data_IF_792158003453
#
_entry.id   IF_792158003453
#
_cell.length_a   1.000
_cell.length_b   1.000
_cell.length_c   1.000
_cell.angle_alpha   90.00
_cell.angle_beta   90.00
_cell.angle_gamma   90.00
#
_symmetry.space_group_name_H-M   'P 1'
#
loop_
_entity.id
_entity.type
_entity.pdbx_description
1 polymer ?
#
# COMPACT_ATOMS: atom_id res chain seq x y z
N UNK A 1 -0.57 2.24 3.50
CA UNK A 1 -0.30 0.45 2.74
C UNK A 1 0.41 -0.42 3.21
N UNK A 2 -0.09 -1.57 3.33
CA UNK A 2 0.12 -2.88 4.14
C UNK A 2 -1.09 -3.69 3.54
N UNK A 3 -0.42 -5.20 4.56
CA UNK A 3 -1.25 -6.49 3.73
C UNK A 3 -2.14 -6.33 4.96
N UNK A 4 -2.17 -5.71 6.20
CA UNK A 4 -3.74 -5.79 7.14
C UNK A 4 -4.50 -5.08 6.65
N UNK A 5 -4.72 -4.88 5.93
CA UNK A 5 -6.77 -4.52 5.34
C UNK A 5 -7.94 -5.20 6.16
N UNK A 6 -7.69 -6.70 5.64
CA UNK A 6 -8.93 -7.12 5.79
C UNK A 6 -9.18 -7.15 7.45
N UNK A 7 -7.92 -7.09 8.44
CA UNK A 7 -7.73 -7.98 9.52
C UNK A 7 -8.59 -6.58 10.33
N UNK A 8 -8.38 -5.33 9.55
CA UNK A 8 -8.76 -3.95 9.93
C UNK A 8 -10.18 -3.67 10.24
N UNK A 9 -10.71 -4.02 8.40
CA UNK A 9 -11.94 -4.16 8.42
C UNK A 9 -12.70 -5.14 9.32
N UNK A 10 -12.41 -5.92 9.59
CA UNK A 10 -13.01 -6.69 9.79
C UNK A 10 -13.30 -6.71 11.75
N UNK A 11 -12.06 -6.16 12.38
CA UNK A 11 -12.31 -5.52 13.45
C UNK A 11 -12.58 -4.71 13.78
N UNK A 12 -12.65 -3.17 12.48
CA UNK A 12 -13.63 -2.52 13.22
C UNK A 12 -15.24 -3.15 12.85
N UNK A 13 -15.48 -3.66 12.42
CA UNK A 13 -17.22 -4.57 12.26
C UNK A 13 -17.29 -5.23 13.70
N UNK A 14 -16.45 -5.82 14.23
CA UNK A 14 -16.12 -6.99 15.30
C UNK A 14 -16.34 -5.52 16.66
N UNK A 15 -15.50 -4.56 16.61
CA UNK A 15 -15.86 -3.71 17.37
C UNK A 15 -17.20 -2.65 17.62
N UNK A 16 -17.73 -2.48 16.21
CA UNK A 16 -18.75 -1.50 16.66
C UNK A 16 -18.66 -0.29 16.26
N UNK A 17 -17.00 0.02 16.00
CA UNK A 17 -16.73 1.51 15.84
C UNK A 17 -17.42 1.85 14.62
N UNK A 18 -17.66 3.81 14.96
CA UNK A 18 -18.46 4.61 13.69
C UNK A 18 -17.58 4.58 12.47
N UNK A 19 -16.67 4.37 12.13
CA UNK A 19 -16.05 4.07 10.72
C UNK A 19 -14.38 3.36 11.17
N UNK A 20 -14.60 3.00 9.66
CA UNK A 20 -13.28 2.35 9.93
C UNK A 20 -11.91 2.96 9.65
N UNK A 21 -10.29 2.70 10.37
CA UNK A 21 -9.42 2.93 10.67
C UNK A 21 -8.40 3.39 9.39
N UNK A 22 -9.36 2.61 8.41
CA UNK A 22 -8.32 2.24 6.83
C UNK A 22 -9.22 2.93 6.29
N UNK A 23 -8.84 3.34 4.86
CA UNK A 23 -9.50 3.41 3.55
C UNK A 23 -10.22 2.42 3.08
N UNK A 24 -11.53 2.55 2.53
CA UNK A 24 -12.29 1.61 1.50
C UNK A 24 -12.08 1.33 0.50
N UNK A 25 -11.23 2.81 -0.19
CA UNK A 25 -10.59 2.38 -1.68
C UNK A 25 -9.26 2.57 -1.51
N UNK A 26 -8.68 1.46 -2.57
CA UNK A 26 -7.44 1.38 -2.59
C UNK A 26 -6.40 3.12 -2.98
N UNK A 27 -7.31 3.83 -3.92
CA UNK A 27 -6.98 5.37 -4.23
C UNK A 27 -7.06 5.88 -3.62
N UNK A 28 -7.63 5.98 -2.84
CA UNK A 28 -7.62 6.56 -1.71
C UNK A 28 -6.07 6.76 -0.36
N UNK A 29 -5.89 5.05 -0.39
CA UNK A 29 -5.02 4.30 0.13
C UNK A 29 -3.34 5.01 -0.48
N UNK A 30 -3.49 5.37 -1.58
CA UNK A 30 -2.35 5.19 -2.70
C UNK A 30 -1.89 6.95 -2.51
N UNK A 31 -3.44 8.23 -2.88
CA UNK A 31 -3.08 9.50 -2.41
C UNK A 31 -2.43 10.00 -1.28
N UNK A 32 -3.02 9.41 -0.24
CA UNK A 32 -2.58 9.75 1.53
C UNK A 32 -1.14 9.33 1.47
N UNK A 33 -0.81 8.13 0.43
CA UNK A 33 0.62 7.71 0.66
C UNK A 33 1.28 8.44 0.06
N UNK A 34 1.27 9.17 -1.38
CA UNK A 34 1.99 10.47 -2.29
C UNK A 34 1.86 11.36 -1.21
N UNK A 35 0.76 12.00 -0.66
CA UNK A 35 0.97 12.90 0.06
C UNK A 35 1.98 13.31 1.49
N UNK A 36 1.79 11.67 2.06
CA UNK A 36 2.86 11.66 3.53
C UNK A 36 4.27 11.29 2.77
N UNK A 37 4.74 10.65 1.16
CA UNK A 37 5.61 11.02 0.96
C UNK A 37 6.14 12.50 0.61
N UNK A 38 5.59 12.86 -0.05
CA UNK A 38 5.84 14.90 -0.44
C UNK A 38 6.03 15.52 0.78
N UNK A 39 5.38 15.03 1.77
CA UNK A 39 5.31 15.83 3.33
C UNK A 39 6.39 15.58 4.06
N UNK A 40 7.04 13.76 3.90
CA UNK A 40 8.91 13.74 4.15
C UNK A 40 9.58 14.69 3.45
N UNK A 41 9.58 14.89 2.68
CA UNK A 41 10.58 15.40 2.03
C UNK A 41 10.66 16.65 2.41
N UNK A 42 9.41 17.65 2.42
CA UNK A 42 9.51 18.31 2.62
C UNK A 42 10.28 19.21 4.22
N UNK A 43 10.37 17.84 5.55
CA UNK A 43 10.75 17.57 6.39
C UNK A 43 11.89 16.97 6.55
N UNK A 44 12.86 16.89 5.36
CA UNK A 44 13.96 15.78 5.26
C UNK A 44 15.10 16.86 6.07
N UNK A 45 14.86 17.70 6.61
CA UNK A 45 16.07 18.22 7.53
C UNK A 45 16.26 17.69 8.78
N UNK A 46 14.95 16.75 9.09
CA UNK A 46 14.68 16.74 10.77
C UNK A 46 14.12 15.05 10.65
N UNK A 47 13.96 14.40 9.10
CA UNK A 47 13.72 13.25 9.02
C UNK A 47 14.63 12.49 8.07
N UNK A 48 14.71 11.04 7.93
CA UNK A 48 15.53 10.53 6.88
C UNK A 48 14.50 10.09 6.26
N UNK A 49 14.13 9.78 4.91
CA UNK A 49 12.90 9.55 4.51
C UNK A 49 13.57 8.01 4.03
N UNK A 50 12.54 7.14 4.21
CA UNK A 50 12.69 5.41 3.70
C UNK A 50 11.30 5.12 2.84
N UNK A 51 11.53 4.77 1.68
CA UNK A 51 10.80 4.38 1.07
C UNK A 51 10.37 2.61 0.78
N UNK A 52 9.57 2.16 1.61
CA UNK A 52 8.91 0.51 1.06
C UNK A 52 8.29 0.34 0.41
N UNK A 53 8.68 0.06 -0.87
CA UNK A 53 7.60 -0.47 -1.98
C UNK A 53 8.23 -1.28 -3.06
N UNK A 54 6.99 -1.98 -3.02
CA UNK A 54 7.26 -2.82 -4.60
C UNK A 54 6.59 -2.84 -5.83
N UNK A 55 5.73 -1.25 -5.74
CA UNK A 55 5.00 -0.78 -7.08
C UNK A 55 5.66 0.13 -7.65
N UNK A 56 5.91 -0.19 -8.90
CA UNK A 56 6.95 0.88 -9.48
C UNK A 56 6.11 1.85 -10.16
N UNK A 57 4.87 2.18 -10.04
CA UNK A 57 4.52 3.75 -9.89
C UNK A 57 4.66 4.76 -8.71
N UNK A 58 4.79 3.98 -7.96
CA UNK A 58 5.11 4.03 -6.57
C UNK A 58 6.59 4.89 -6.47
N UNK A 59 7.66 3.99 -7.21
CA UNK A 59 8.90 4.18 -6.89
C UNK A 59 9.13 5.31 -8.14
N UNK A 60 8.93 5.33 -9.43
CA UNK A 60 8.54 6.53 -10.37
C UNK A 60 7.96 7.73 -9.80
N UNK A 61 7.41 7.88 -8.51
CA UNK A 61 6.88 8.83 -7.99
C UNK A 61 7.55 9.41 -7.48
N UNK A 62 8.31 8.77 -6.38
CA UNK A 62 9.47 9.44 -5.20
C UNK A 62 10.89 9.58 -6.25
N UNK A 63 10.80 8.89 -7.51
CA UNK A 63 11.89 9.67 -8.09
C UNK A 63 11.60 10.89 -8.57
N UNK A 64 10.63 10.92 -9.62
CA UNK A 64 9.89 12.19 -9.71
C UNK A 64 10.20 13.17 -9.01
N UNK A 65 9.90 13.23 -7.83
CA UNK A 65 9.64 14.18 -6.62
C UNK A 65 11.15 14.17 -5.90
N UNK A 66 11.42 13.60 -5.71
CA UNK A 66 13.00 13.42 -4.74
C UNK A 66 13.91 13.74 -5.99
N UNK A 67 13.94 13.87 -6.54
CA UNK A 67 15.24 14.04 -7.47
C UNK A 67 16.55 15.30 -6.80
N UNK A 68 16.29 16.12 -5.98
CA UNK A 68 17.19 16.45 -5.05
C UNK A 68 16.96 16.53 -4.00
N UNK A 69 16.39 15.36 -3.21
CA UNK A 69 16.30 15.07 -1.95
C UNK A 69 17.17 13.76 -1.38
N UNK A 70 17.59 14.06 -0.32
CA UNK A 70 17.95 12.26 0.19
C UNK A 70 17.44 11.30 1.23
N UNK A 71 17.07 10.61 0.19
CA UNK A 71 16.34 8.98 0.66
C UNK A 71 16.91 7.78 0.23
N UNK A 72 16.18 6.54 1.20
CA UNK A 72 16.95 5.39 0.73
C UNK A 72 15.21 4.65 0.32
N UNK A 73 15.23 4.20 -0.78
CA UNK A 73 14.07 2.70 -1.44
C UNK A 73 14.43 1.42 -0.07
N UNK A 74 13.47 0.74 0.16
CA UNK A 74 13.59 -0.58 0.99
C UNK A 74 13.05 -1.51 -0.05
N UNK A 75 13.17 -2.74 -0.24
CA UNK A 75 12.37 -3.69 -0.42
C UNK A 75 13.10 -4.68 0.34
N UNK A 76 12.22 -5.77 0.09
CA UNK A 76 12.34 -7.23 1.22
C UNK A 76 12.97 -8.19 0.16
N UNK A 77 13.88 -9.08 0.56
CA UNK A 77 14.78 -9.73 -0.25
C UNK A 77 13.73 -10.85 -1.36
N UNK A 78 14.33 -11.51 -1.81
CA UNK A 78 13.32 -11.76 -3.20
C UNK A 78 12.07 -11.23 -4.03
N UNK A 79 11.70 -9.67 -3.22
CA UNK A 79 10.32 -9.63 -4.05
C UNK A 79 11.24 -8.16 -4.80
N UNK A 80 10.24 -7.41 -6.02
CA UNK A 80 10.74 -6.62 -6.58
C UNK A 80 12.36 -6.56 -7.38
N UNK A 81 13.24 -7.75 -7.35
CA UNK A 81 14.21 -7.45 -7.87
C UNK A 81 14.50 -6.71 -9.39
N UNK A 82 13.66 -6.77 -10.25
CA UNK A 82 13.27 -6.36 -11.42
C UNK A 82 12.76 -5.14 -12.08
N UNK A 83 12.23 -4.76 -10.78
CA UNK A 83 11.59 -3.32 -10.52
C UNK A 83 13.16 -2.42 -10.50
N UNK A 84 13.92 -2.92 -8.88
CA UNK A 84 14.67 -1.75 -8.34
C UNK A 84 15.75 -1.90 -9.45
N UNK A 85 16.47 -3.07 -9.80
CA UNK A 85 17.46 -3.20 -11.13
C UNK A 85 17.21 -2.36 -11.86
N UNK A 86 16.11 -2.33 -12.61
CA UNK A 86 15.60 -1.53 -13.94
C UNK A 86 15.83 -0.22 -13.65
N UNK A 87 15.32 0.54 -12.61
CA UNK A 87 15.52 1.81 -12.07
C UNK A 87 17.05 2.10 -11.71
N UNK A 88 17.77 1.46 -10.90
CA UNK A 88 19.07 1.48 -10.80
C UNK A 88 20.02 1.84 -12.15
N UNK A 89 19.57 0.63 -12.83
CA UNK A 89 20.13 0.69 -14.45
C UNK A 89 20.01 2.16 -15.50
N UNK A 90 18.57 2.33 -15.00
CA UNK A 90 18.19 3.88 -16.28
C UNK A 90 18.11 5.00 -15.51
N UNK A 91 17.69 5.03 -14.50
CA UNK A 91 17.78 6.51 -13.78
C UNK A 91 19.27 7.12 -13.62
N UNK A 92 19.34 8.09 -14.13
CA UNK A 92 20.36 9.14 -14.36
C UNK A 92 21.42 9.59 -12.83
N UNK A 93 21.97 8.31 -12.44
CA UNK A 93 22.67 8.76 -11.38
C UNK A 93 22.41 9.02 -10.41
N UNK A 94 21.08 9.44 -10.10
CA UNK A 94 20.32 9.65 -9.02
C UNK A 94 19.47 8.57 -8.44
N UNK A 95 19.45 7.47 -9.16
CA UNK A 95 18.73 6.22 -8.17
C UNK A 95 19.47 6.34 -6.84
N UNK A 96 18.82 6.60 -6.21
CA UNK A 96 18.92 6.02 -4.31
C UNK A 96 18.96 4.98 -3.98
N UNK A 97 20.26 4.80 -3.05
CA UNK A 97 20.29 3.60 -2.70
C UNK A 97 18.81 2.27 -2.31
N UNK A 98 18.99 0.97 -2.88
CA UNK A 98 17.82 0.67 -1.86
C UNK A 98 18.66 -0.85 -0.93
N UNK A 99 17.98 -0.84 0.19
CA UNK A 99 18.47 -1.05 1.02
C UNK A 99 17.75 -2.42 0.89
N UNK A 100 18.04 -3.77 0.80
CA UNK A 100 17.84 -5.18 0.76
C UNK A 100 17.68 -5.35 2.37
N UNK A 101 16.42 -6.04 2.79
CA UNK A 101 16.63 -6.54 3.97
C UNK A 101 15.70 -7.87 4.04
N UNK A 102 15.88 -9.05 4.57
CA UNK A 102 15.49 -9.92 5.39
C UNK A 102 15.18 -10.74 6.77
N UNK A 103 14.02 -11.07 6.63
CA UNK A 103 13.90 -12.18 8.25
C UNK A 103 15.49 -13.14 8.46
N UNK A 104 15.45 -12.85 10.10
CA UNK A 104 16.27 -13.81 10.54
C UNK A 104 15.93 -14.04 11.59
N UNK A 105 15.37 -15.78 11.66
CA UNK A 105 14.88 -16.38 12.84
C UNK A 105 14.70 -17.78 12.57
N UNK A 106 14.17 -18.55 13.55
CA UNK A 106 13.68 -20.20 13.81
C UNK A 106 12.52 -20.39 12.45
N UNK A 107 12.36 -20.80 12.70
CA UNK A 107 10.88 -21.53 11.76
C UNK A 107 9.67 -20.78 11.77
N UNK A 108 9.51 -21.19 13.09
CA UNK A 108 8.13 -21.03 13.64
C UNK A 108 8.03 -19.05 13.68
N UNK A 109 9.02 -18.34 13.51
CA UNK A 109 9.15 -16.88 13.68
C UNK A 109 8.38 -16.43 12.04
N UNK A 110 9.43 -17.43 11.12
CA UNK A 110 9.29 -16.94 9.79
C UNK A 110 8.17 -17.45 8.70
N UNK A 111 7.57 -18.75 9.29
CA UNK A 111 6.33 -19.09 8.73
C UNK A 111 5.66 -18.06 8.47
N UNK A 112 5.17 -17.16 9.61
CA UNK A 112 3.72 -16.17 9.33
C UNK A 112 4.51 -15.32 8.68
N UNK A 113 5.69 -14.80 8.94
CA UNK A 113 6.31 -13.99 7.88
C UNK A 113 6.19 -14.26 6.29
N UNK A 114 6.37 -15.39 5.81
CA UNK A 114 6.49 -15.51 4.45
C UNK A 114 4.94 -16.21 4.05
N UNK A 115 4.00 -16.56 5.01
CA UNK A 115 3.04 -16.53 4.26
C UNK A 115 2.30 -15.02 3.87
N UNK A 116 2.05 -13.97 5.06
CA UNK A 116 2.05 -12.85 4.66
C UNK A 116 2.48 -11.82 3.61
N UNK A 117 3.60 -12.34 2.97
CA UNK A 117 4.59 -11.99 1.48
C UNK A 117 3.92 -12.38 0.40
N UNK A 118 3.40 -13.92 0.59
CA UNK A 118 3.00 -15.08 -0.09
C UNK A 118 1.50 -14.14 -0.51
N UNK A 119 0.58 -13.96 0.56
CA UNK A 119 -0.67 -13.28 0.59
C UNK A 119 -0.47 -11.41 -0.35
N UNK A 120 0.33 -10.99 0.00
CA UNK A 120 0.54 -9.69 -0.61
C UNK A 120 0.76 -9.60 -2.35
N UNK A 121 1.59 -10.73 -2.82
CA UNK A 121 1.90 -11.09 -3.73
C UNK A 121 0.44 -11.33 -4.87
N UNK A 122 -0.08 -12.47 -3.91
CA UNK A 122 -1.74 -13.35 -4.64
C UNK A 122 -2.47 -12.08 -4.74
N UNK A 123 -2.00 -10.90 -3.99
CA UNK A 123 -3.76 -10.14 -3.60
C UNK A 123 -3.73 -9.60 -5.30
N UNK A 124 -4.75 -9.71 -5.87
CA UNK A 124 -5.77 -9.33 -7.46
C UNK A 124 -5.33 -7.53 -7.29
N UNK A 125 -4.69 -6.81 -6.22
CA UNK A 125 -4.64 -5.25 -6.43
C UNK A 125 -2.99 -5.24 -6.18
N UNK A 126 -2.49 -6.16 -6.13
CA UNK A 126 -0.91 -5.85 -6.21
C UNK A 126 -0.71 -5.30 -7.47
N UNK A 127 0.41 -4.43 -7.58
CA UNK A 127 0.84 -3.96 -8.70
C UNK A 127 1.91 -5.50 -9.25
N UNK A 128 2.62 -5.98 -8.56
CA UNK A 128 2.94 -7.31 -9.14
C UNK A 128 1.97 -8.25 -9.75
N UNK A 129 0.80 -8.76 -9.11
CA UNK A 129 -0.11 -10.00 -9.45
C UNK A 129 -0.71 -9.02 -11.09
N UNK A 130 -0.78 -7.77 -11.11
CA UNK A 130 -1.41 -7.09 -12.41
C UNK A 130 -0.92 -7.26 -13.47
N UNK A 131 1.14 -7.14 -13.43
CA UNK A 131 1.93 -7.03 -14.17
C UNK A 131 2.30 -8.64 -15.05
N UNK A 132 1.45 -9.56 -14.25
CA UNK A 132 1.61 -10.61 -14.67
C UNK A 132 0.41 -11.61 -15.15
N UNK A 133 -0.68 -10.13 -15.13
CA UNK A 133 -1.55 -10.59 -15.93
C UNK A 133 -1.52 -10.23 -17.52
N UNK A 134 -1.57 -11.28 -18.50
CA UNK A 134 -1.24 -10.91 -19.92
C UNK A 134 -2.37 -10.42 -20.74
N UNK A 135 -3.49 -9.83 -20.38
CA UNK A 135 -5.07 -9.70 -20.72
C UNK A 135 -5.22 -8.02 -19.83
N UNK A 136 -4.26 -7.74 -18.84
CA UNK A 136 -4.36 -6.17 -18.74
C UNK A 136 -3.56 -5.38 -19.60
N UNK A 137 -3.97 -4.21 -19.78
CA UNK A 137 -2.75 -3.05 -20.55
C UNK A 137 -2.57 -2.22 -20.18
N UNK A 138 -1.33 -1.53 -20.09
CA UNK A 138 -0.73 -1.15 -19.37
C UNK A 138 -1.02 0.13 -18.97
N UNK A 139 -2.02 0.72 -19.37
CA UNK A 139 -2.46 1.85 -19.31
C UNK A 139 -4.01 1.48 -18.27
N UNK A 140 -4.29 0.03 -18.12
CA UNK A 140 -5.22 -0.07 -16.79
C UNK A 140 -4.17 -0.35 -15.67
N UNK A 141 -2.64 -1.03 -15.72
CA UNK A 141 -1.60 -0.99 -14.32
C UNK A 141 -1.45 0.31 -14.19
N UNK A 142 -1.00 1.44 -14.75
CA UNK A 142 -0.81 3.13 -14.75
C UNK A 142 -1.82 4.12 -14.03
N UNK A 143 -2.92 2.84 -13.53
CA UNK A 143 -3.97 4.02 -13.19
C UNK A 143 -3.72 5.19 -12.33
N UNK A 144 -4.15 6.35 -12.62
CA UNK A 144 -3.91 7.86 -12.00
C UNK A 144 -4.48 8.04 -10.41
N UNK A 145 -4.21 7.35 -9.28
CA UNK A 145 -5.17 7.78 -8.50
C UNK A 145 -6.08 8.83 -7.60
N UNK A 146 -5.72 9.95 -8.92
CA UNK A 146 -6.14 11.56 -8.58
C UNK A 146 -7.35 11.23 -9.36
N UNK A 147 -7.25 10.96 -10.78
CA UNK A 147 -8.37 10.58 -11.87
C UNK A 147 -9.56 9.81 -11.38
N UNK A 148 -8.76 8.60 -10.81
CA UNK A 148 -9.70 7.87 -10.17
C UNK A 148 -10.68 8.47 -9.17
N UNK A 149 -10.22 8.86 -8.28
CA UNK A 149 -11.07 9.76 -7.38
C UNK A 149 -12.22 10.84 -7.47
N UNK A 150 -11.61 11.54 -8.54
CA UNK A 150 -12.48 12.68 -8.99
C UNK A 150 -13.82 11.60 -9.88
N UNK A 151 -13.76 10.56 -10.18
CA UNK A 151 -14.91 10.04 -11.25
C UNK A 151 -15.34 9.21 -10.16
N UNK A 152 -14.80 9.49 -8.51
CA UNK A 152 -16.29 8.44 -7.59
C UNK A 152 -17.00 9.09 -7.35
N UNK A 153 -18.84 8.99 -7.33
CA UNK A 153 -19.97 9.76 -6.40
C UNK A 153 -19.86 9.84 -5.25
N UNK A 154 -19.37 8.36 -4.64
CA UNK A 154 -18.66 8.74 -3.55
C UNK A 154 -17.47 8.37 -2.91
N UNK A 155 -17.03 9.03 -1.85
CA UNK A 155 -15.83 8.61 -0.95
C UNK A 155 -15.54 7.38 -0.91
N UNK A 156 -16.38 6.67 0.01
CA UNK A 156 -15.81 5.91 0.96
C UNK A 156 -16.78 4.48 -0.25
N UNK A 157 -16.31 3.09 -0.20
CA UNK A 157 -16.77 1.76 -1.28
C UNK A 157 -18.34 1.89 -0.38
N UNK A 158 -19.15 1.97 -1.73
CA UNK A 158 -20.92 1.49 -1.31
C UNK A 158 -21.07 0.50 -1.16
N UNK A 159 -19.72 -1.17 -1.49
CA UNK A 159 -19.70 -2.05 -1.31
C UNK A 159 -19.72 -2.52 0.32
N UNK A 160 -19.13 -1.64 1.18
CA UNK A 160 -18.40 -1.84 2.09
C UNK A 160 -18.90 -1.12 3.08
N UNK A 161 -20.37 -1.72 3.63
CA UNK A 161 -21.08 -0.88 4.88
C UNK A 161 -21.02 -0.47 5.92
N UNK A 162 -20.59 0.63 6.61
CA UNK A 162 -20.21 0.95 8.11
C UNK A 162 -20.29 -0.14 8.67
N UNK A 163 -19.66 0.12 9.91
CA UNK A 163 -19.44 -1.00 10.93
C UNK A 163 -21.19 -1.16 11.79
N UNK A 164 -21.72 0.15 12.50
CA UNK A 164 -23.23 0.22 12.37
C UNK A 164 -24.15 -0.44 11.58
N UNK A 165 -23.87 -0.44 10.18
CA UNK A 165 -24.76 -0.92 9.52
C UNK A 165 -24.66 -2.55 8.83
N UNK A 166 -23.68 -3.20 9.21
CA UNK A 166 -23.06 -4.43 9.16
C UNK A 166 -24.57 -5.54 8.84
N UNK A 167 -25.45 -5.25 9.67
CA UNK A 167 -26.32 -6.25 9.91
C UNK A 167 -27.90 -5.51 9.53
N UNK A 168 -27.72 -4.41 8.72
CA UNK A 168 -29.11 -3.67 8.65
C UNK A 168 -29.96 -4.57 7.04
N UNK A 169 -31.08 -4.84 7.05
CA UNK A 169 -32.26 -3.54 7.78
C UNK A 169 -32.30 -4.35 9.16
N UNK A 170 -32.26 -5.52 9.59
CA UNK A 170 -32.50 -6.41 10.68
C UNK A 170 -32.43 -5.96 12.10
N UNK A 171 -31.22 -5.08 12.64
CA UNK A 171 -30.71 -4.27 13.43
C UNK A 171 -29.17 -3.65 13.20
N UNK A 172 -28.62 -2.70 14.01
CA UNK A 172 -27.53 -1.85 13.90
C UNK A 172 -26.65 -3.12 14.50
N UNK A 173 -25.58 -2.61 14.55
CA UNK A 173 -24.17 -3.59 14.78
C UNK A 173 -23.85 -2.82 15.96
N UNK A 174 -24.10 -3.47 17.62
CA UNK A 174 -23.98 -3.31 18.81
C UNK A 174 -22.15 -3.08 19.13
N UNK A 175 -21.96 -2.19 19.42
CA UNK A 175 -20.55 -1.46 19.47
C UNK A 175 -19.86 -2.53 20.89
N UNK A 176 -18.56 -3.44 20.09
CA UNK A 176 -17.94 -4.26 21.08
C UNK A 176 -17.15 -3.57 22.26
N UNK A 177 -16.30 -4.40 23.12
CA UNK A 177 -16.01 -3.69 24.00
C UNK A 177 -14.56 -4.41 24.11
N UNK A 178 -13.61 -4.02 24.53
CA UNK A 178 -12.38 -4.58 24.39
C UNK A 178 -11.84 -5.04 25.63
N UNK A 179 -12.15 -6.51 25.53
CA UNK A 179 -12.06 -6.56 27.36
C UNK A 179 -10.32 -6.89 27.69
#
# INVERSE_FOLDING_TARGET
>A
KGAYWDSEIKLGQELGVENYPVFTRKSLTDLSWMACALKLFKYQNHIFPAFATHNAYSIAFIEEFGKDKIFEFQRIHGMADVIHNYFNKYSNDNYQKCRIYAPVGNYDDLLPYLMRRLLENGANTSFVNKMNDPKLDIDEILIDPIKTINNYKQIKNPQIPLPPEIFLPERENSKGYDL
#
